data_IF_291583598036
#
_entry.id   IF_291583598036
#
_cell.length_a   1.000
_cell.length_b   1.000
_cell.length_c   1.000
_cell.angle_alpha   90.00
_cell.angle_beta   90.00
_cell.angle_gamma   90.00
#
_symmetry.space_group_name_H-M   'P 1'
#
loop_
_entity.id
_entity.type
_entity.pdbx_description
1 polymer ?
#
# COMPACT_ATOMS: atom_id res chain seq x y z
N UNK A 1 8.44 -22.25 3.39
CA UNK A 1 9.91 -22.08 3.41
C UNK A 1 10.79 -20.53 3.76
N UNK A 2 9.88 -19.66 4.19
CA UNK A 2 10.28 -18.67 4.26
C UNK A 2 10.51 -18.29 5.89
N UNK A 3 9.90 -18.97 6.73
CA UNK A 3 9.33 -18.44 7.28
C UNK A 3 10.45 -19.22 8.86
N UNK A 4 11.33 -19.82 8.43
CA UNK A 4 12.79 -20.24 9.29
C UNK A 4 13.99 -19.77 8.71
N UNK A 5 13.72 -19.31 7.66
CA UNK A 5 15.40 -19.53 6.90
C UNK A 5 16.56 -18.59 6.44
N UNK A 6 15.96 -16.99 6.86
CA UNK A 6 16.77 -15.78 6.36
C UNK A 6 16.12 -14.52 7.05
N UNK A 7 15.31 -15.05 8.38
CA UNK A 7 15.33 -13.86 9.20
C UNK A 7 15.83 -15.00 10.46
N UNK A 8 17.52 -15.63 10.11
CA UNK A 8 18.30 -15.75 11.50
C UNK A 8 18.55 -14.43 12.12
N UNK A 9 17.63 -13.80 12.96
CA UNK A 9 18.18 -12.93 13.79
C UNK A 9 19.59 -12.94 13.78
N UNK A 10 20.06 -12.38 13.71
CA UNK A 10 21.50 -12.29 13.48
C UNK A 10 22.05 -11.83 14.94
N UNK A 11 22.35 -11.90 15.99
CA UNK A 11 22.76 -11.61 17.29
C UNK A 11 23.87 -11.02 17.23
N UNK A 12 23.45 -9.75 16.83
CA UNK A 12 24.14 -8.10 16.75
C UNK A 12 23.75 -7.43 16.65
N UNK A 13 23.24 -6.17 17.54
CA UNK A 13 22.57 -5.55 17.89
C UNK A 13 21.60 -4.90 17.45
N UNK A 14 20.33 -5.68 18.69
CA UNK A 14 19.07 -5.11 18.49
C UNK A 14 19.10 -4.01 19.64
N UNK A 15 20.26 -3.53 20.09
CA UNK A 15 20.56 -2.17 21.19
C UNK A 15 20.55 -0.78 20.84
N UNK A 16 19.74 -0.12 20.10
CA UNK A 16 20.06 1.38 19.51
C UNK A 16 19.36 2.01 18.50
N UNK A 17 18.59 1.21 17.72
CA UNK A 17 18.07 1.69 16.54
C UNK A 17 16.33 2.24 16.92
N UNK A 18 16.21 3.40 16.88
CA UNK A 18 15.38 4.12 16.76
C UNK A 18 14.43 4.08 16.04
N UNK A 19 12.77 3.27 16.37
CA UNK A 19 11.46 2.91 15.65
C UNK A 19 10.97 3.59 15.55
N UNK A 20 10.43 4.69 16.52
CA UNK A 20 9.68 5.89 16.90
C UNK A 20 10.62 6.94 16.64
N UNK A 21 10.12 8.32 15.91
CA UNK A 21 10.99 9.11 16.24
C UNK A 21 9.87 10.51 15.40
N UNK A 22 9.74 11.70 16.29
CA UNK A 22 8.81 12.45 15.39
C UNK A 22 9.17 12.81 14.17
N UNK A 23 9.92 12.91 13.95
CA UNK A 23 10.04 13.27 11.95
C UNK A 23 9.23 11.87 11.39
N UNK A 24 9.68 10.75 12.00
CA UNK A 24 9.00 9.41 11.14
C UNK A 24 7.39 9.29 11.68
N UNK A 25 7.05 9.88 12.77
CA UNK A 25 5.04 10.46 13.02
C UNK A 25 5.26 11.28 12.22
N UNK A 26 5.37 12.91 12.29
CA UNK A 26 5.27 13.66 10.86
C UNK A 26 5.76 13.59 9.59
N UNK A 27 5.86 12.82 9.23
CA UNK A 27 6.53 12.14 7.89
C UNK A 27 5.08 10.90 7.43
N UNK A 28 4.91 10.52 8.10
CA UNK A 28 3.99 9.34 8.23
C UNK A 28 2.62 10.12 8.51
N UNK A 29 1.91 10.74 9.17
CA UNK A 29 0.60 11.57 9.41
C UNK A 29 1.00 12.51 7.77
N UNK A 30 1.98 13.44 7.62
CA UNK A 30 1.51 14.15 5.91
C UNK A 30 1.32 13.12 5.07
N UNK A 31 1.89 11.98 5.09
CA UNK A 31 1.44 10.59 3.82
C UNK A 31 0.39 9.79 4.04
N UNK A 32 -0.50 9.90 5.63
CA UNK A 32 -1.57 9.67 5.72
C UNK A 32 -2.82 10.10 4.93
N UNK A 33 -2.60 11.39 5.30
CA UNK A 33 -3.28 12.72 4.65
C UNK A 33 -3.36 12.75 3.78
N UNK A 34 -2.58 12.76 2.35
CA UNK A 34 -2.21 13.13 1.29
C UNK A 34 -2.90 11.50 0.34
N UNK A 35 -2.21 10.31 0.88
CA UNK A 35 -2.86 8.99 0.07
C UNK A 35 -4.26 8.81 0.88
N UNK A 36 -4.46 9.35 2.18
CA UNK A 36 -5.53 9.29 2.40
C UNK A 36 -6.92 9.96 1.39
N UNK A 37 -6.43 11.23 1.35
CA UNK A 37 -7.24 12.01 0.66
C UNK A 37 -7.65 11.56 -1.12
N UNK A 38 -6.21 11.01 -1.68
CA UNK A 38 -6.45 10.46 -3.10
C UNK A 38 -6.91 9.29 -3.22
N UNK A 39 -7.03 8.26 -2.29
CA UNK A 39 -7.59 7.18 -2.00
C UNK A 39 -9.30 7.74 -1.72
N UNK A 40 -9.51 8.39 -0.94
CA UNK A 40 -10.79 8.84 -0.74
C UNK A 40 -11.33 9.36 -1.80
N UNK A 41 -10.70 10.08 -2.99
CA UNK A 41 -11.47 10.74 -4.10
C UNK A 41 -11.12 9.74 -4.96
N UNK A 42 -10.47 8.97 -5.07
CA UNK A 42 -10.25 7.93 -6.32
C UNK A 42 -11.52 6.74 -5.93
N UNK A 43 -11.60 6.21 -4.66
CA UNK A 43 -12.51 5.28 -4.70
C UNK A 43 -13.85 5.83 -4.47
N UNK A 44 -13.95 6.96 -4.61
CA UNK A 44 -15.82 7.61 -4.89
C UNK A 44 -16.07 8.13 -5.94
N UNK A 45 -14.74 8.07 -7.13
CA UNK A 45 -14.76 8.68 -8.41
C UNK A 45 -14.74 7.24 -9.03
N UNK A 46 -14.03 6.16 -8.71
CA UNK A 46 -13.58 5.10 -9.63
C UNK A 46 -14.70 3.29 -9.01
N UNK A 47 -15.02 3.31 -8.02
CA UNK A 47 -15.47 2.61 -7.13
C UNK A 47 -14.09 1.64 -5.91
N UNK A 48 -12.92 2.20 -6.78
CA UNK A 48 -11.24 1.70 -5.94
C UNK A 48 -10.62 1.98 -5.66
N UNK A 49 -9.87 1.39 -4.56
CA UNK A 49 -8.54 1.97 -3.85
C UNK A 49 -7.40 1.38 -4.66
N UNK A 50 -6.69 2.36 -3.95
CA UNK A 50 -4.99 1.90 -4.56
C UNK A 50 -4.40 2.04 -3.15
N UNK A 51 -3.56 0.57 -2.95
CA UNK A 51 -2.96 0.23 -2.41
C UNK A 51 -1.88 1.50 -2.16
N UNK A 52 -1.10 2.60 -0.99
CA UNK A 52 -0.53 3.02 -0.54
C UNK A 52 0.36 2.43 0.14
N UNK A 53 0.81 1.49 0.70
CA UNK A 53 1.84 1.16 1.40
C UNK A 53 3.05 0.94 0.94
N UNK A 54 2.92 0.51 -0.75
CA UNK A 54 4.30 0.52 -1.60
C UNK A 54 5.09 2.26 -1.55
N UNK A 55 3.70 2.79 -2.85
CA UNK A 55 4.83 4.24 -2.89
C UNK A 55 5.17 4.87 -1.52
N UNK A 56 4.16 4.51 0.48
CA UNK A 56 4.36 5.13 1.19
C UNK A 56 6.07 5.06 1.66
N UNK A 57 6.42 3.22 1.14
CA UNK A 57 7.60 2.94 1.53
C UNK A 57 8.59 3.57 0.52
N UNK A 58 8.79 3.90 -0.47
CA UNK A 58 9.65 4.45 -1.19
C UNK A 58 9.81 5.94 -1.11
N UNK A 59 8.73 6.55 -0.73
CA UNK A 59 8.72 8.62 -0.36
C UNK A 59 9.15 8.39 0.76
N UNK A 60 9.01 7.55 2.13
CA UNK A 60 9.46 7.69 3.43
C UNK A 60 11.40 7.09 3.44
N UNK A 61 11.48 6.34 2.44
CA UNK A 61 12.63 5.62 1.96
C UNK A 61 13.34 7.00 1.33
N UNK A 62 13.05 7.73 0.35
CA UNK A 62 13.76 8.99 -0.37
C UNK A 62 13.72 9.90 0.09
N UNK A 63 12.80 10.62 1.18
CA UNK A 63 12.99 11.44 2.18
C UNK A 63 13.99 11.62 3.36
N UNK A 64 13.90 9.96 3.98
CA UNK A 64 14.71 10.10 5.13
C UNK A 64 15.98 9.64 4.78
N UNK A 65 16.42 8.85 4.10
CA UNK A 65 17.94 8.31 3.33
C UNK A 65 18.41 9.19 2.38
N UNK A 66 17.59 9.69 1.45
CA UNK A 66 17.89 10.47 0.40
C UNK A 66 18.34 11.73 0.61
N UNK A 67 17.24 12.39 0.79
CA UNK A 67 17.36 13.60 1.58
C UNK A 67 17.99 13.72 2.92
N UNK A 68 17.58 13.38 3.99
CA UNK A 68 18.01 13.91 5.13
C UNK A 68 19.51 13.24 5.71
N UNK A 69 19.54 11.98 4.96
CA UNK A 69 20.24 11.33 4.86
C UNK A 69 20.80 10.79 6.42
N UNK A 70 19.24 10.42 6.89
CA UNK A 70 19.62 10.25 8.08
C UNK A 70 18.21 9.02 8.21
N UNK A 71 18.33 7.90 8.42
CA UNK A 71 16.98 6.77 8.42
C UNK A 71 17.36 6.05 8.98
N UNK A 72 16.60 4.97 9.25
CA UNK A 72 16.88 3.22 9.04
C UNK A 72 15.65 2.75 9.07
N UNK A 73 15.52 1.48 8.73
CA UNK A 73 14.55 0.15 8.14
C UNK A 73 13.48 0.34 8.77
N UNK A 74 13.62 0.69 10.19
CA UNK A 74 12.36 0.60 11.26
C UNK A 74 11.49 1.55 11.42
N UNK A 75 12.47 3.17 11.42
CA UNK A 75 11.62 4.13 11.05
C UNK A 75 10.91 4.16 10.07
N UNK A 76 11.78 3.68 8.71
CA UNK A 76 10.91 3.93 7.39
C UNK A 76 9.47 3.02 7.51
N UNK A 77 9.48 1.81 8.14
CA UNK A 77 8.50 0.86 8.66
C UNK A 77 7.00 1.33 9.45
N UNK A 78 7.75 2.33 10.35
CA UNK A 78 7.21 3.30 11.11
C UNK A 78 5.83 4.41 10.11
N UNK A 79 6.67 5.37 9.42
CA UNK A 79 6.31 5.76 8.20
C UNK A 79 4.67 5.03 7.27
N UNK A 80 5.80 4.39 6.97
CA UNK A 80 5.19 3.09 6.20
C UNK A 80 3.33 2.93 6.93
N UNK A 81 4.02 2.18 8.27
CA UNK A 81 2.48 1.69 9.18
C UNK A 81 1.45 2.94 9.41
N UNK A 82 1.78 4.09 9.74
CA UNK A 82 0.87 5.26 9.54
C UNK A 82 0.57 5.83 8.39
N UNK A 83 0.91 5.42 7.18
CA UNK A 83 0.16 5.71 6.07
C UNK A 83 -0.48 4.62 6.05
N UNK A 84 -0.24 3.72 5.73
CA UNK A 84 -1.23 2.36 5.43
C UNK A 84 -2.33 2.29 6.45
N UNK A 85 -2.42 2.77 7.89
CA UNK A 85 -3.46 2.94 8.66
C UNK A 85 -3.92 3.96 8.20
N UNK A 86 -4.02 4.88 7.78
CA UNK A 86 -4.67 6.50 7.16
C UNK A 86 -5.17 5.29 5.84
N UNK A 87 -5.01 5.04 5.22
CA UNK A 87 -5.68 4.76 4.15
C UNK A 87 -6.82 3.36 4.31
N UNK A 88 -5.95 2.91 5.03
CA UNK A 88 -7.55 1.38 5.72
C UNK A 88 -8.78 2.52 6.80
N UNK A 89 -8.62 3.57 7.26
CA UNK A 89 -9.12 4.39 7.53
C UNK A 89 -10.45 4.49 7.23
N UNK A 90 -9.62 5.67 5.67
CA UNK A 90 -10.46 6.39 4.68
C UNK A 90 -10.73 5.11 3.52
N UNK A 91 -10.39 4.29 3.24
CA UNK A 91 -11.37 2.72 2.78
C UNK A 91 -12.92 2.84 3.92
N UNK A 92 -12.90 2.90 4.83
CA UNK A 92 -14.06 2.34 5.49
C UNK A 92 -14.90 3.92 5.25
N UNK A 93 -14.59 4.56 5.14
CA UNK A 93 -15.23 5.87 5.67
C UNK A 93 -16.08 6.17 4.26
N UNK A 94 -15.38 6.26 2.93
CA UNK A 94 -15.68 6.75 1.55
C UNK A 94 -16.97 5.42 1.00
N UNK A 95 -16.97 4.02 2.00
CA UNK A 95 -18.03 3.24 1.55
C UNK A 95 -19.22 3.86 2.47
N UNK A 96 -18.41 4.09 3.88
CA UNK A 96 -19.76 4.31 4.42
C UNK A 96 -20.80 5.50 4.46
N UNK A 97 -19.73 6.44 4.63
CA UNK A 97 -20.90 8.15 4.59
C UNK A 97 -21.30 7.85 3.11
N UNK A 98 -21.26 7.53 1.86
CA UNK A 98 -22.51 7.55 0.94
C UNK A 98 -23.08 6.86 0.63
N UNK A 99 -23.12 5.48 1.74
CA UNK A 99 -24.86 4.82 2.12
C UNK A 99 -25.13 5.67 3.00
N UNK A 100 -24.95 5.98 4.01
CA UNK A 100 -25.53 6.77 4.46
C UNK A 100 -26.58 7.94 3.93
N UNK A 101 -25.57 8.51 3.12
CA UNK A 101 -26.40 9.69 2.11
C UNK A 101 -27.36 9.14 1.26
N UNK A 102 -27.35 8.02 0.65
CA UNK A 102 -28.02 7.25 -0.43
C UNK A 102 -29.50 6.69 0.58
N UNK A 103 -29.51 6.75 2.29
CA UNK A 103 -30.27 6.79 2.98
C UNK A 103 -31.21 7.82 3.01
N UNK A 104 -30.57 8.75 2.31
CA UNK A 104 -31.65 9.73 2.67
C UNK A 104 -31.11 11.10 4.42
N UNK A 105 -29.78 10.08 4.99
CA UNK A 105 -29.22 10.64 6.00
C UNK A 105 -28.09 11.21 5.53
N UNK A 106 -28.01 12.98 6.03
CA UNK A 106 -26.98 13.84 6.03
C UNK A 106 -25.83 13.85 7.09
N UNK A 107 -25.12 13.01 7.12
CA UNK A 107 -24.41 12.96 8.74
C UNK A 107 -23.12 14.11 8.49
N UNK A 108 -23.22 15.04 9.78
CA UNK A 108 -22.87 16.07 9.71
C UNK A 108 -21.11 15.63 9.97
N UNK A 109 -20.15 17.21 10.16
CA UNK A 109 -18.65 15.97 10.01
C UNK A 109 -18.41 15.84 11.05
N UNK A 110 -19.02 16.54 12.23
CA UNK A 110 -18.82 16.09 13.40
C UNK A 110 -19.08 14.61 13.55
N UNK A 111 -20.03 14.31 13.19
CA UNK A 111 -20.75 12.37 13.29
C UNK A 111 -19.81 11.87 12.25
N UNK A 112 -19.21 11.91 11.09
CA UNK A 112 -18.42 11.72 10.28
C UNK A 112 -16.96 11.40 11.18
N UNK A 113 -16.86 12.33 11.75
CA UNK A 113 -15.63 12.09 12.75
C UNK A 113 -15.60 11.37 13.71
N UNK A 114 -16.73 11.32 14.57
CA UNK A 114 -16.65 10.22 15.63
C UNK A 114 -17.32 8.15 15.12
N UNK A 115 -18.00 8.58 13.50
CA UNK A 115 -17.56 7.56 13.27
C UNK A 115 -16.30 6.61 12.78
N UNK A 116 -15.73 7.85 12.09
CA UNK A 116 -13.85 7.64 11.55
C UNK A 116 -13.40 7.04 13.07
N UNK A 117 -13.57 7.78 14.13
CA UNK A 117 -12.79 7.73 15.33
C UNK A 117 -13.32 6.18 15.93
N UNK A 118 -14.38 6.13 16.26
CA UNK A 118 -14.88 4.42 16.31
C UNK A 118 -14.78 3.46 15.75
N UNK A 119 -14.69 3.46 14.31
CA UNK A 119 -13.86 2.65 13.22
C UNK A 119 -12.52 2.70 13.70
N UNK A 120 -11.93 3.57 14.20
CA UNK A 120 -10.31 3.18 13.81
C UNK A 120 -9.97 2.50 14.95
N UNK A 121 -10.57 2.75 15.97
CA UNK A 121 -10.30 1.93 17.08
C UNK A 121 -10.69 0.94 17.57
N UNK A 122 -11.84 0.38 17.05
CA UNK A 122 -12.05 -0.90 16.60
C UNK A 122 -11.35 -1.66 15.64
N UNK A 123 -10.59 -1.12 14.54
CA UNK A 123 -10.24 -1.80 13.93
C UNK A 123 -8.80 -1.71 14.65
N UNK A 124 -8.09 -1.08 15.39
CA UNK A 124 -6.63 -1.18 16.28
C UNK A 124 -7.19 -2.19 17.35
N UNK A 125 -8.43 -2.95 17.69
CA UNK A 125 -8.57 -3.80 18.30
C UNK A 125 -8.67 -5.26 18.16
N UNK A 126 -9.11 -4.98 16.27
CA UNK A 126 -9.26 -6.67 16.30
C UNK A 126 -8.02 -6.70 15.06
N UNK A 127 -7.57 -5.52 15.14
CA UNK A 127 -5.76 -6.11 14.33
C UNK A 127 -4.75 -7.02 15.66
N UNK A 128 -5.22 -6.91 16.76
CA UNK A 128 -4.52 -7.84 17.59
C UNK A 128 -5.17 -9.54 18.08
N UNK A 129 -5.99 -9.83 17.46
CA UNK A 129 -6.38 -11.00 17.12
C UNK A 129 -6.23 -11.84 16.17
N UNK A 130 -6.53 -11.05 14.91
CA UNK A 130 -5.89 -11.19 13.34
C UNK A 130 -4.77 -11.70 13.30
N UNK A 131 -3.57 -10.46 14.23
CA UNK A 131 -2.18 -10.71 13.94
C UNK A 131 -1.98 -11.64 14.26
N UNK A 132 -2.34 -12.69 15.23
CA UNK A 132 -2.22 -14.08 15.72
C UNK A 132 -2.44 -15.02 15.11
N UNK A 133 -3.48 -15.00 14.44
CA UNK A 133 -4.29 -16.00 13.25
C UNK A 133 -3.40 -15.99 12.16
N UNK A 134 -3.59 -14.56 11.71
CA UNK A 134 -2.90 -14.55 10.33
C UNK A 134 -1.28 -14.43 10.26
N UNK A 135 -0.77 -14.27 11.19
CA UNK A 135 0.78 -13.86 11.29
C UNK A 135 1.02 -15.02 11.61
N UNK A 136 1.02 -15.20 12.83
CA UNK A 136 1.59 -16.41 13.65
C UNK A 136 1.33 -17.53 13.53
N UNK A 137 0.09 -17.77 13.22
CA UNK A 137 -0.19 -19.57 12.74
C UNK A 137 -0.15 -19.67 11.25
N UNK A 138 -0.48 -18.87 10.08
CA UNK A 138 -0.70 -19.45 8.73
C UNK A 138 0.40 -18.41 8.28
N UNK A 139 1.26 -17.70 8.56
CA UNK A 139 2.84 -17.36 7.98
C UNK A 139 3.04 -18.05 6.81
N UNK A 140 2.95 -19.71 7.25
CA UNK A 140 3.56 -20.68 6.26
C UNK A 140 2.86 -20.76 5.09
N UNK A 141 1.24 -20.26 4.88
CA UNK A 141 0.43 -20.79 4.44
C UNK A 141 0.21 -19.37 3.45
N UNK A 142 -0.11 -18.32 4.17
CA UNK A 142 -0.16 -17.27 2.72
C UNK A 142 1.00 -16.25 2.50
N UNK A 143 0.69 -16.34 1.21
CA UNK A 143 1.88 -15.35 0.58
C UNK A 143 1.32 -13.90 0.92
N UNK A 144 2.59 -13.05 1.40
CA UNK A 144 2.28 -11.73 1.79
C UNK A 144 3.38 -10.72 0.70
N UNK A 145 2.24 -10.64 -0.57
CA UNK A 145 2.96 -10.05 -1.87
C UNK A 145 3.69 -8.20 -1.35
N UNK A 146 2.53 -7.88 -0.98
CA UNK A 146 2.43 -6.88 -0.71
C UNK A 146 3.49 -6.13 0.45
N UNK A 147 3.59 -7.09 1.92
CA UNK A 147 4.17 -6.73 2.84
C UNK A 147 5.63 -7.20 2.13
N UNK A 148 5.70 -8.27 1.29
CA UNK A 148 7.10 -8.43 1.12
C UNK A 148 7.85 -7.57 -0.14
N UNK A 149 6.97 -7.01 -1.01
CA UNK A 149 7.52 -5.55 -2.28
C UNK A 149 8.06 -4.28 -0.85
N UNK A 150 7.51 -4.20 0.26
CA UNK A 150 7.58 -3.25 0.78
C UNK A 150 8.99 -3.43 1.45
N UNK A 151 8.89 -4.23 2.59
CA UNK A 151 10.56 -4.82 2.46
C UNK A 151 11.62 -4.51 1.88
N UNK A 152 10.91 -5.33 0.78
CA UNK A 152 12.38 -5.50 -0.62
C UNK A 152 12.53 -3.67 -0.58
N UNK A 153 11.73 -3.03 -0.44
CA UNK A 153 11.80 -1.43 -0.80
C UNK A 153 12.44 -0.44 0.02
N UNK A 154 12.51 -0.91 1.15
CA UNK A 154 13.16 -0.04 2.89
C UNK A 154 14.46 -1.11 2.96
N UNK A 155 14.50 -2.18 2.64
CA UNK A 155 16.10 -3.26 2.81
C UNK A 155 16.73 -2.33 1.11
N UNK A 156 15.92 -2.06 0.10
CA UNK A 156 17.23 -2.09 -0.63
C UNK A 156 17.78 -0.59 -0.46
N UNK A 157 16.72 0.30 -0.25
CA UNK A 157 16.75 1.69 0.63
C UNK A 157 18.23 1.45 1.29
N UNK A 158 18.46 0.66 2.30
CA UNK A 158 19.17 0.52 3.09
C UNK A 158 20.80 -0.46 2.88
N UNK A 159 20.58 -1.06 1.78
CA UNK A 159 21.72 -1.72 1.68
C UNK A 159 22.20 -0.79 0.59
N UNK A 160 21.76 0.35 0.05
CA UNK A 160 21.96 1.08 -1.30
C UNK A 160 22.56 0.34 -2.75
N UNK A 161 23.32 1.01 -2.89
CA UNK A 161 24.23 0.59 -4.22
C UNK A 161 23.23 0.02 -5.68
N UNK A 162 23.92 -0.80 -6.16
CA UNK A 162 23.35 -1.74 -7.26
C UNK A 162 21.80 -2.15 -6.89
N UNK A 163 21.52 -2.88 -5.75
CA UNK A 163 20.04 -3.36 -5.12
C UNK A 163 19.32 -1.96 -5.14
N UNK A 164 19.56 -0.98 -4.66
CA UNK A 164 18.86 0.08 -4.45
C UNK A 164 18.56 1.01 -6.08
N UNK A 165 19.31 0.63 -7.01
CA UNK A 165 19.12 1.62 -8.06
C UNK A 165 18.21 0.94 -8.72
N UNK A 166 18.36 -0.92 -8.99
CA UNK A 166 17.65 -1.78 -9.58
C UNK A 166 15.63 -1.45 -9.37
N UNK A 167 15.53 -0.81 -7.92
CA UNK A 167 14.53 -0.67 -7.38
C UNK A 167 13.75 0.95 -7.58
N UNK A 168 14.93 1.43 -7.34
CA UNK A 168 14.33 2.99 -7.87
C UNK A 168 14.01 3.11 -9.37
N UNK A 169 14.89 2.74 -10.04
CA UNK A 169 14.95 2.36 -11.77
C UNK A 169 13.58 1.81 -11.96
N UNK A 170 13.49 0.49 -11.98
CA UNK A 170 11.83 0.01 -11.65
C UNK A 170 10.50 0.54 -11.43
N UNK A 171 10.75 1.39 -10.16
CA UNK A 171 9.48 2.42 -9.68
C UNK A 171 9.75 3.74 -10.59
N UNK A 172 10.69 4.28 -10.93
CA UNK A 172 10.65 5.01 -11.95
C UNK A 172 10.14 5.11 -13.64
N UNK A 173 11.30 3.60 -13.93
CA UNK A 173 10.03 3.09 -15.10
C UNK A 173 8.52 2.75 -14.94
N UNK A 174 8.05 2.96 -13.92
CA UNK A 174 6.65 2.24 -13.52
C UNK A 174 5.97 3.21 -13.53
N UNK A 175 6.18 4.27 -12.71
CA UNK A 175 6.10 5.78 -12.39
C UNK A 175 5.79 6.77 -13.72
N UNK A 176 7.00 6.53 -14.72
CA UNK A 176 6.57 6.72 -15.92
C UNK A 176 5.65 6.34 -16.61
N UNK A 177 6.04 5.05 -16.75
CA UNK A 177 4.36 4.25 -17.51
C UNK A 177 3.51 4.57 -17.26
N UNK A 178 3.03 4.89 -16.10
CA UNK A 178 1.68 5.19 -15.26
C UNK A 178 1.68 6.43 -15.64
N UNK A 179 2.68 7.42 -15.80
CA UNK A 179 2.17 8.80 -15.79
C UNK A 179 1.88 9.46 -17.30
N UNK A 180 2.55 8.66 -18.24
CA UNK A 180 2.31 8.46 -20.12
C UNK A 180 0.75 8.01 -20.34
N UNK A 181 0.48 6.46 -19.76
CA UNK A 181 -0.73 5.99 -20.10
C UNK A 181 -1.61 6.73 -19.43
N UNK A 182 -2.06 6.70 -17.60
CA UNK A 182 -2.74 7.39 -17.36
C UNK A 182 -3.12 8.99 -17.42
N UNK A 183 -2.15 9.34 -16.88
CA UNK A 183 -1.48 10.64 -16.76
C UNK A 183 -1.75 11.97 -18.57
N UNK A 184 -1.07 11.30 -19.58
CA UNK A 184 -1.11 11.86 -20.48
C UNK A 184 -2.14 11.84 -21.62
N UNK A 185 -2.50 10.07 -21.53
CA UNK A 185 -3.89 9.73 -21.95
C UNK A 185 -3.05 9.21 -23.88
N UNK A 186 -1.88 8.81 -23.64
CA UNK A 186 -1.40 8.53 -24.75
C UNK A 186 -1.70 7.33 -25.37
N UNK A 187 -2.26 6.29 -24.80
CA UNK A 187 -2.53 4.96 -25.20
C UNK A 187 -4.09 4.84 -24.16
N UNK A 188 -4.96 4.30 -24.93
CA UNK A 188 -5.76 3.31 -24.29
C UNK A 188 -5.57 2.57 -23.45
N UNK A 189 -5.75 2.42 -21.69
CA UNK A 189 -4.47 1.51 -21.31
C UNK A 189 -5.18 0.05 -21.10
N UNK A 190 -6.37 -0.04 -21.91
CA UNK A 190 -7.30 -1.23 -21.71
C UNK A 190 -7.45 -1.61 -23.82
N UNK A 191 -6.90 -2.25 -24.20
CA UNK A 191 -7.37 -2.74 -25.18
C UNK A 191 -8.54 -3.72 -24.96
N UNK A 192 -10.10 -3.02 -25.27
CA UNK A 192 -11.28 -3.49 -25.25
C UNK A 192 -11.60 -4.62 -26.73
N UNK A 193 -11.47 -5.49 -26.33
CA UNK A 193 -12.31 -5.98 -27.88
C UNK A 193 -14.12 -6.04 -27.89
N UNK A 194 -14.89 -5.57 -29.05
CA UNK A 194 -15.62 -6.37 -29.28
C UNK A 194 -16.19 -7.25 -29.63
N UNK A 195 -16.82 -8.13 -28.60
CA UNK A 195 -17.35 -9.61 -28.90
C UNK A 195 -18.97 -9.32 -29.26
N UNK A 196 -18.95 -8.90 -30.48
CA UNK A 196 -20.46 -8.56 -31.58
C UNK A 196 -21.68 -9.42 -30.88
N UNK A 197 -21.14 -10.97 -30.61
CA UNK A 197 -22.18 -11.85 -30.57
C UNK A 197 -22.66 -11.76 -28.96
N UNK A 198 -22.45 -10.93 -28.11
CA UNK A 198 -22.57 -10.79 -26.31
C UNK A 198 -22.95 -9.67 -25.84
N UNK A 199 -22.75 -8.43 -26.85
CA UNK A 199 -22.75 -6.96 -26.18
C UNK A 199 -22.13 -7.02 -24.89
N UNK A 200 -20.95 -7.56 -24.61
CA UNK A 200 -19.74 -7.50 -23.72
C UNK A 200 -18.86 -7.03 -23.93
N UNK A 201 -18.26 -6.02 -23.31
CA UNK A 201 -16.56 -5.56 -23.95
C UNK A 201 -15.53 -6.73 -22.83
N UNK A 202 -14.90 -7.26 -23.89
CA UNK A 202 -14.03 -7.76 -23.33
C UNK A 202 -12.57 -7.14 -23.20
N UNK A 203 -12.15 -5.93 -21.74
CA UNK A 203 -10.86 -5.94 -21.91
C UNK A 203 -9.63 -6.18 -20.90
N UNK A 204 -8.80 -6.14 -21.50
CA UNK A 204 -7.45 -6.69 -20.59
C UNK A 204 -6.73 -5.55 -19.94
N UNK A 205 -6.36 -5.76 -18.97
CA UNK A 205 -5.39 -4.46 -18.00
C UNK A 205 -4.39 -4.86 -17.57
N UNK A 206 -3.60 -4.71 -18.40
CA UNK A 206 -1.89 -5.08 -18.48
C UNK A 206 -1.40 -3.99 -18.03
N UNK A 207 -1.92 -3.87 -16.61
CA UNK A 207 -0.91 -2.82 -15.69
C UNK A 207 0.48 -3.61 -15.33
N UNK A 208 1.61 -3.14 -15.18
CA UNK A 208 2.71 -3.37 -14.65
C UNK A 208 2.94 -4.11 -13.08
N UNK A 209 1.94 -3.29 -12.31
CA UNK A 209 2.04 -3.51 -11.13
C UNK A 209 0.79 -4.92 -10.90
N UNK A 210 0.07 -5.05 -12.04
CA UNK A 210 -0.69 -6.48 -11.97
C UNK A 210 0.21 -7.28 -12.46
N UNK A 211 1.45 -7.62 -13.22
CA UNK A 211 2.25 -8.24 -13.83
C UNK A 211 3.33 -8.88 -12.61
N UNK A 212 3.38 -7.92 -11.82
CA UNK A 212 4.46 -7.76 -10.71
C UNK A 212 4.33 -8.61 -9.54
N UNK A 213 2.94 -8.42 -9.42
CA UNK A 213 1.28 -9.19 -7.64
C UNK A 213 1.47 -10.64 -8.48
N UNK A 214 1.52 -11.07 -9.95
CA UNK A 214 1.45 -11.78 -10.12
C UNK A 214 2.40 -12.79 -10.62
N UNK A 215 3.33 -12.12 -10.92
CA UNK A 215 4.84 -12.63 -10.70
C UNK A 215 5.35 -13.42 -9.37
N UNK A 216 4.72 -12.27 -8.40
CA UNK A 216 5.36 -13.01 -6.55
C UNK A 216 4.14 -13.79 -6.36
N UNK A 217 2.97 -13.73 -6.93
CA UNK A 217 2.43 -14.90 -6.30
C UNK A 217 1.89 -15.70 -6.73
N UNK A 218 2.78 -16.09 -8.08
CA UNK A 218 2.67 -17.14 -8.98
C UNK A 218 1.04 -17.31 -9.87
N UNK A 219 1.36 -18.13 -11.10
CA UNK A 219 0.13 -18.09 -12.08
C UNK A 219 -0.61 -18.76 -11.73
N UNK A 220 -1.33 -19.63 -10.46
CA UNK A 220 -2.08 -20.16 -10.02
C UNK A 220 -3.11 -19.31 -8.94
N UNK A 221 -2.45 -17.96 -8.19
CA UNK A 221 -3.57 -17.00 -7.99
C UNK A 221 -3.71 -15.94 -8.97
N UNK A 222 -2.74 -15.54 -9.50
CA UNK A 222 -2.81 -14.56 -10.99
C UNK A 222 -4.08 -14.75 -11.55
N UNK A 223 -4.27 -16.40 -11.87
CA UNK A 223 -5.37 -16.69 -13.06
C UNK A 223 -6.98 -16.25 -12.08
N UNK A 224 -6.59 -16.37 -11.26
CA UNK A 224 -8.10 -15.85 -10.37
C UNK A 224 -8.77 -14.21 -10.45
N UNK A 225 -7.73 -12.89 -11.07
CA UNK A 225 -7.78 -11.74 -10.77
C UNK A 225 -7.58 -11.55 -12.01
#
# INVERSE_FOLDING_TARGET
MWARGSIKCRGQKERLLRELTPRAIFLGLILAVVFGAANAYLGLKAGMTVSASIPASVVSTAILRGILKRGNILENNIVQTIASAGESLAAGVIFTVPALILLGLSPSIFYIFLLSLTGGILGILFLVPFRKHLIEEEHENLPYPEGTACAEVLQAGEEGGKKAAFVFSGLGVGALFKFLTSGMKLWEGVPSFFVGGLRTLLGVDLSPALLGVGYILGLRIASLV
#
